data_IF_483095099831
#
_entry.id   IF_483095099831
#
_cell.length_a   1.000
_cell.length_b   1.000
_cell.length_c   1.000
_cell.angle_alpha   90.00
_cell.angle_beta   90.00
_cell.angle_gamma   90.00
#
_symmetry.space_group_name_H-M   'P 1'
#
loop_
_entity.id
_entity.type
_entity.pdbx_description
1 polymer ?
#
# COMPACT_ATOMS: atom_id res chain seq x y z
N UNK A 1 5.86 10.76 -26.79
CA UNK A 1 5.08 9.90 -26.35
C UNK A 1 4.82 10.38 -24.15
N UNK A 2 3.50 10.70 -24.05
CA UNK A 2 3.33 10.94 -22.29
C UNK A 2 4.85 10.24 -21.58
N UNK A 3 4.84 10.64 -20.58
CA UNK A 3 5.24 10.13 -19.15
C UNK A 3 4.08 10.01 -18.51
N UNK A 4 4.60 8.42 -17.66
CA UNK A 4 3.31 8.37 -16.78
C UNK A 4 3.36 9.19 -15.73
N UNK A 5 1.62 9.87 -15.24
CA UNK A 5 2.00 10.76 -14.16
C UNK A 5 1.66 9.76 -13.09
N UNK A 6 2.31 10.34 -12.03
CA UNK A 6 2.42 9.34 -10.84
C UNK A 6 0.92 9.07 -10.14
N UNK A 7 -0.05 9.88 -10.56
CA UNK A 7 -1.31 9.35 -10.02
C UNK A 7 -2.08 8.79 -10.74
N UNK A 8 -1.65 8.48 -12.22
CA UNK A 8 -2.30 7.40 -12.92
C UNK A 8 -1.33 6.13 -12.72
N UNK A 9 0.01 6.29 -12.38
CA UNK A 9 0.64 5.14 -12.01
C UNK A 9 0.24 4.33 -10.72
N UNK A 10 0.03 5.21 -9.84
CA UNK A 10 -0.66 5.00 -8.33
C UNK A 10 -1.93 4.08 -8.38
N UNK A 11 -2.59 4.43 -9.62
CA UNK A 11 -4.28 3.83 -9.68
C UNK A 11 -4.22 2.85 -10.47
N UNK A 12 -2.72 1.91 -11.06
CA UNK A 12 -2.28 1.07 -11.99
C UNK A 12 -3.09 1.92 -13.48
N UNK A 13 -3.14 2.67 -14.10
CA UNK A 13 -3.70 3.23 -15.47
C UNK A 13 -2.16 3.65 -15.77
N UNK A 14 -1.30 3.36 -15.46
CA UNK A 14 0.29 3.45 -16.16
C UNK A 14 -0.61 3.73 -17.97
N UNK A 15 -0.40 2.69 -18.67
CA UNK A 15 -0.83 2.40 -19.70
C UNK A 15 -1.56 3.42 -20.32
N UNK A 16 -2.62 4.24 -19.80
CA UNK A 16 -3.33 5.03 -20.73
C UNK A 16 -2.60 6.16 -20.78
N UNK A 17 -1.64 6.63 -20.02
CA UNK A 17 -0.56 7.98 -20.33
C UNK A 17 0.46 7.60 -21.40
N UNK A 18 0.87 5.91 -21.61
CA UNK A 18 1.73 5.02 -22.42
C UNK A 18 0.97 5.44 -24.00
N UNK A 19 0.37 5.16 -23.86
CA UNK A 19 -0.66 4.73 -25.39
C UNK A 19 -1.30 6.67 -25.56
N UNK A 20 -0.73 7.51 -24.91
CA UNK A 20 -1.52 9.04 -24.95
C UNK A 20 -0.55 9.93 -26.09
N UNK A 21 -1.61 10.17 -26.85
CA UNK A 21 -0.57 11.03 -27.96
C UNK A 21 -0.41 12.36 -27.28
N UNK A 22 -0.86 13.08 -26.06
CA UNK A 22 -1.10 14.28 -25.34
C UNK A 22 0.66 14.51 -24.91
N UNK A 23 1.36 16.01 -25.51
CA UNK A 23 2.70 16.41 -25.01
C UNK A 23 2.37 16.34 -23.43
N UNK A 24 4.09 16.10 -23.15
CA UNK A 24 4.13 15.84 -21.91
C UNK A 24 4.77 17.13 -20.91
N UNK A 25 3.54 18.14 -21.11
CA UNK A 25 3.35 19.11 -20.48
C UNK A 25 2.76 18.87 -18.88
N UNK A 26 4.03 19.51 -17.80
CA UNK A 26 2.70 19.24 -16.84
C UNK A 26 2.07 20.03 -16.44
N UNK A 27 1.04 19.89 -15.96
CA UNK A 27 -0.37 20.55 -15.67
C UNK A 27 -0.92 20.74 -16.86
N UNK A 28 -1.08 20.02 -17.83
CA UNK A 28 -2.37 20.06 -19.28
C UNK A 28 -3.81 19.84 -18.99
N UNK A 29 -4.19 20.66 -19.06
CA UNK A 29 -6.30 20.64 -18.98
C UNK A 29 -6.30 19.32 -19.42
N UNK A 30 -6.11 19.14 -20.62
CA UNK A 30 -6.32 17.06 -20.80
C UNK A 30 -5.50 16.32 -19.78
N UNK A 31 -5.06 16.07 -18.93
CA UNK A 31 -3.97 15.43 -18.33
C UNK A 31 -5.15 15.67 -16.91
N UNK A 32 -5.17 16.71 -16.47
CA UNK A 32 -5.86 16.77 -15.46
C UNK A 32 -7.88 16.41 -15.53
N UNK A 33 -8.01 16.25 -16.80
CA UNK A 33 -9.61 15.72 -16.94
C UNK A 33 -9.63 14.15 -17.74
N UNK A 34 -8.18 13.83 -17.85
CA UNK A 34 -7.85 12.25 -17.63
C UNK A 34 -7.92 11.61 -16.38
N UNK A 35 -7.00 12.33 -15.13
CA UNK A 35 -6.63 11.73 -14.35
C UNK A 35 -8.17 12.35 -13.39
N UNK A 36 -8.67 12.91 -13.42
CA UNK A 36 -10.09 13.33 -12.63
C UNK A 36 -10.85 11.99 -13.20
N UNK A 37 -11.23 11.95 -14.04
CA UNK A 37 -12.41 11.06 -14.77
C UNK A 37 -11.81 9.22 -14.38
N UNK A 38 -10.61 8.96 -14.20
CA UNK A 38 -9.94 7.21 -14.23
C UNK A 38 -10.40 7.64 -12.53
N UNK A 39 -10.49 8.72 -11.95
CA UNK A 39 -10.51 8.65 -10.28
C UNK A 39 -11.87 8.42 -10.19
N UNK A 40 -12.65 9.12 -10.72
CA UNK A 40 -13.90 9.02 -10.39
C UNK A 40 -14.96 7.49 -11.10
N UNK A 41 -13.97 6.90 -12.00
CA UNK A 41 -14.09 5.48 -12.53
C UNK A 41 -13.52 4.67 -11.40
N UNK A 42 -12.30 4.58 -10.85
CA UNK A 42 -12.18 3.90 -9.86
C UNK A 42 -12.71 3.88 -8.55
N UNK A 43 -13.47 4.98 -8.22
CA UNK A 43 -14.39 5.21 -6.75
C UNK A 43 -14.99 4.45 -7.15
N UNK A 44 -16.07 4.66 -8.07
CA UNK A 44 -17.32 3.42 -8.56
C UNK A 44 -17.00 1.81 -8.55
N UNK A 45 -15.91 2.16 -9.05
CA UNK A 45 -15.27 0.27 -8.32
C UNK A 45 -15.15 0.26 -7.30
N UNK A 46 -14.86 0.91 -6.37
CA UNK A 46 -14.10 0.46 -5.02
C UNK A 46 -15.93 -0.44 -4.30
N UNK A 47 -17.00 -0.41 -4.31
CA UNK A 47 -18.19 -1.09 -3.95
C UNK A 47 -17.78 -1.93 -4.06
N UNK A 48 -19.32 -2.54 -3.60
CA UNK A 48 -19.78 -4.47 -4.03
C UNK A 48 -20.33 -4.41 -5.57
N UNK A 49 -19.78 -4.96 -6.22
CA UNK A 49 -19.61 -5.56 -7.83
C UNK A 49 -21.36 -6.27 -7.99
N UNK A 50 -22.61 -5.34 -8.23
CA UNK A 50 -23.32 -5.66 -8.04
C UNK A 50 -24.28 -6.47 -9.03
N UNK A 51 -23.36 -6.27 -10.64
CA UNK A 51 -24.27 -6.56 -11.83
C UNK A 51 -22.71 -7.31 -12.69
N UNK A 52 -22.92 -7.89 -13.25
CA UNK A 52 -21.89 -8.63 -14.26
C UNK A 52 -20.50 -7.24 -15.01
N UNK A 53 -21.45 -6.81 -15.29
CA UNK A 53 -20.82 -5.61 -15.64
C UNK A 53 -19.48 -4.72 -14.85
N UNK A 54 -19.94 -4.60 -13.58
CA UNK A 54 -19.35 -4.14 -12.59
C UNK A 54 -18.21 -5.05 -12.08
N UNK A 55 -18.28 -6.84 -12.69
CA UNK A 55 -17.60 -7.78 -12.02
C UNK A 55 -16.13 -7.92 -13.46
N UNK A 56 -17.11 -7.76 -14.57
CA UNK A 56 -15.72 -7.51 -16.11
C UNK A 56 -15.07 -6.01 -15.96
N UNK A 57 -15.52 -4.98 -15.46
CA UNK A 57 -15.14 -3.73 -15.02
C UNK A 57 -13.82 -3.94 -14.54
N UNK A 58 -14.10 -4.68 -13.23
CA UNK A 58 -13.06 -4.67 -11.92
C UNK A 58 -11.65 -6.14 -12.69
N UNK A 59 -12.63 -7.16 -12.94
CA UNK A 59 -11.63 -7.81 -13.69
C UNK A 59 -10.60 -7.14 -14.99
N UNK A 60 -10.94 -6.60 -16.21
CA UNK A 60 -10.28 -5.68 -17.14
C UNK A 60 -9.25 -4.43 -16.25
N UNK A 61 -9.95 -3.72 -14.97
CA UNK A 61 -8.80 -2.64 -14.31
C UNK A 61 -7.94 -3.87 -13.36
N UNK A 62 -7.96 -4.79 -13.13
CA UNK A 62 -7.26 -5.35 -12.48
C UNK A 62 -6.06 -6.17 -13.23
N UNK A 63 -6.19 -6.73 -14.78
CA UNK A 63 -5.38 -7.17 -15.92
C UNK A 63 -4.42 -5.75 -15.92
N UNK A 64 -5.35 -4.77 -16.34
CA UNK A 64 -4.64 -3.28 -16.85
C UNK A 64 -3.17 -2.52 -15.98
N UNK A 65 -3.93 -2.73 -14.47
CA UNK A 65 -2.82 -2.69 -13.05
C UNK A 65 -1.45 -3.88 -13.15
N UNK A 66 -1.56 -4.97 -13.47
CA UNK A 66 -0.53 -5.99 -13.89
C UNK A 66 -0.71 -6.91 -14.45
N UNK A 67 -0.41 -6.12 -16.25
CA UNK A 67 -0.53 -7.16 -17.10
C UNK A 67 0.68 -8.27 -17.52
N UNK A 68 1.66 -7.76 -16.61
CA UNK A 68 2.60 -9.27 -16.85
C UNK A 68 2.19 -10.67 -16.26
N UNK A 69 1.01 -10.26 -15.07
CA UNK A 69 0.04 -11.41 -14.45
C UNK A 69 -0.53 -12.12 -15.74
N UNK A 70 -0.92 -11.83 -16.21
CA UNK A 70 -2.07 -12.10 -17.28
C UNK A 70 -1.79 -12.09 -18.88
N UNK A 71 -0.45 -12.59 -19.19
CA UNK A 71 0.40 -12.37 -20.43
C UNK A 71 -0.01 -13.66 -20.88
N UNK A 72 0.10 -14.77 -19.89
CA UNK A 72 -0.11 -16.16 -20.62
C UNK A 72 -2.23 -16.82 -20.99
N UNK A 73 -3.16 -15.23 -20.45
CA UNK A 73 -4.47 -15.64 -20.76
C UNK A 73 -4.84 -15.77 -22.33
N UNK A 74 -5.32 -16.35 -22.59
CA UNK A 74 -6.38 -16.85 -24.19
C UNK A 74 -6.79 -16.10 -24.54
N UNK A 75 -7.32 -14.99 -24.18
CA UNK A 75 -8.03 -13.65 -24.77
C UNK A 75 -7.37 -12.75 -25.18
N UNK A 76 -6.61 -12.34 -24.01
CA UNK A 76 -6.20 -10.70 -23.65
C UNK A 76 -4.51 -11.05 -24.15
N UNK A 77 -3.59 -11.89 -23.89
CA UNK A 77 -2.40 -12.51 -23.23
C UNK A 77 -1.72 -11.71 -24.35
N UNK A 78 -1.93 -11.50 -25.60
CA UNK A 78 -1.31 -10.89 -26.49
C UNK A 78 -0.88 -9.11 -26.39
N UNK A 79 -2.61 -8.60 -25.85
CA UNK A 79 -2.74 -7.46 -25.73
C UNK A 79 -1.95 -7.08 -24.15
N UNK A 80 -2.02 -7.89 -23.41
CA UNK A 80 -1.42 -7.64 -22.29
C UNK A 80 0.24 -7.98 -22.40
N UNK A 81 0.79 -8.54 -22.92
CA UNK A 81 2.40 -8.85 -23.42
C UNK A 81 2.74 -7.21 -24.33
N UNK A 82 1.71 -6.76 -25.04
CA UNK A 82 2.06 -5.33 -25.92
C UNK A 82 2.23 -4.14 -24.56
N UNK A 83 1.08 -4.39 -23.60
CA UNK A 83 1.58 -2.87 -22.73
C UNK A 83 2.55 -3.95 -21.45
N UNK A 84 3.35 -4.89 -20.69
CA UNK A 84 4.41 -5.42 -20.94
C UNK A 84 5.46 -4.67 -21.36
N UNK A 85 5.54 -4.50 -22.75
CA UNK A 85 6.45 -4.11 -23.82
C UNK A 85 6.37 -2.29 -23.50
N UNK A 86 5.50 -1.69 -23.28
CA UNK A 86 5.54 -0.60 -23.45
C UNK A 86 5.61 0.27 -22.06
N UNK A 87 5.58 -0.45 -21.03
CA UNK A 87 5.56 -0.44 -19.53
C UNK A 87 7.33 -0.83 -19.18
N UNK A 88 8.20 -1.67 -20.22
CA UNK A 88 9.50 -2.06 -19.87
C UNK A 88 10.11 -0.99 -20.65
N UNK A 89 9.89 -0.75 -21.89
CA UNK A 89 10.37 0.85 -22.70
C UNK A 89 10.44 1.93 -21.80
N UNK A 90 9.45 1.95 -21.21
CA UNK A 90 9.30 3.02 -20.40
C UNK A 90 9.87 3.53 -18.85
N UNK A 91 9.82 2.15 -18.36
CA UNK A 91 10.55 2.57 -16.92
C UNK A 91 12.17 2.07 -17.54
N UNK A 92 12.62 2.17 -18.31
CA UNK A 92 14.04 1.65 -18.86
C UNK A 92 14.34 0.16 -18.54
N UNK A 93 15.58 -0.50 -18.90
CA UNK A 93 16.33 -1.26 -18.38
C UNK A 93 16.76 -0.49 -16.99
N UNK A 94 15.60 -0.89 -16.14
CA UNK A 94 16.47 -1.04 -14.55
C UNK A 94 17.38 -2.10 -14.41
N UNK A 95 18.88 -1.48 -14.60
CA UNK A 95 20.02 -1.93 -14.41
C UNK A 95 19.55 -2.89 -13.29
N UNK A 96 20.25 -4.28 -13.39
CA UNK A 96 19.98 -5.23 -12.69
C UNK A 96 20.60 -4.77 -11.06
N UNK A 97 20.33 -4.54 -10.56
CA UNK A 97 20.63 -3.99 -8.76
C UNK A 97 22.21 -5.23 -9.13
N UNK A 98 23.67 -4.39 -8.91
CA UNK A 98 24.89 -4.82 -8.79
C UNK A 98 24.92 -5.34 -7.73
N UNK A 99 25.52 -6.81 -7.57
CA UNK A 99 25.99 -7.41 -6.08
C UNK A 99 26.57 -6.36 -5.23
N UNK A 100 27.07 -5.18 -5.71
CA UNK A 100 28.01 -3.82 -4.91
C UNK A 100 26.30 -3.50 -4.62
N UNK A 101 25.89 -2.96 -4.79
CA UNK A 101 24.53 -2.13 -4.49
C UNK A 101 23.39 -2.51 -3.85
N UNK A 102 23.51 -4.27 -3.78
CA UNK A 102 22.81 -5.08 -2.99
C UNK A 102 23.57 -4.74 -1.32
N UNK A 103 25.19 -4.89 -1.55
CA UNK A 103 25.47 -5.18 -0.65
C UNK A 103 25.58 -3.88 0.34
N UNK A 104 25.90 -2.81 -0.17
CA UNK A 104 25.59 -0.95 0.49
C UNK A 104 23.95 -1.32 0.81
N UNK A 105 23.14 -1.87 0.59
CA UNK A 105 21.61 -1.56 0.85
C UNK A 105 21.81 -2.27 2.41
N UNK A 106 22.35 -3.45 2.15
CA UNK A 106 22.77 -4.54 3.04
C UNK A 106 23.36 -3.77 4.87
N UNK A 107 24.76 -3.37 4.05
CA UNK A 107 25.21 -2.77 5.26
C UNK A 107 23.92 -1.51 5.86
N UNK A 108 23.76 -1.03 4.85
CA UNK A 108 22.68 0.55 5.07
C UNK A 108 21.82 -0.41 6.47
N UNK A 109 21.14 -1.11 5.97
CA UNK A 109 20.44 -2.12 6.80
C UNK A 109 21.10 -2.12 8.37
N UNK A 110 22.26 -2.67 8.13
CA UNK A 110 22.84 -3.07 8.84
C UNK A 110 23.50 -2.39 10.20
N UNK A 111 23.65 -1.47 9.64
CA UNK A 111 24.49 -0.42 10.51
C UNK A 111 22.74 0.42 11.21
N UNK A 112 21.55 0.90 10.38
CA UNK A 112 20.22 1.21 11.20
C UNK A 112 20.18 -0.10 12.57
N UNK A 113 20.58 -0.12 13.27
CA UNK A 113 20.48 -0.80 14.62
C UNK A 113 19.34 -0.10 15.13
N UNK A 114 18.30 -0.62 15.14
CA UNK A 114 17.03 -0.86 16.04
C UNK A 114 17.53 -1.51 16.90
N UNK A 115 17.76 -1.51 18.24
CA UNK A 115 18.08 -2.53 19.50
C UNK A 115 16.45 -2.94 19.95
N UNK A 116 15.74 -3.32 19.07
CA UNK A 116 14.20 -3.71 19.11
C UNK A 116 14.11 -4.07 20.33
N UNK A 117 13.15 -4.46 21.37
CA UNK A 117 13.06 -5.37 22.68
C UNK A 117 12.74 -6.44 21.68
N UNK A 118 12.55 -7.27 21.00
CA UNK A 118 12.70 -8.39 19.95
C UNK A 118 13.89 -9.02 19.46
N UNK A 119 14.98 -7.55 19.66
CA UNK A 119 16.16 -8.56 19.16
C UNK A 119 16.78 -8.82 20.68
N UNK A 120 16.40 -7.89 21.64
CA UNK A 120 17.08 -8.07 22.68
C UNK A 120 17.06 -9.13 23.67
N UNK A 121 15.61 -9.41 23.44
CA UNK A 121 14.94 -10.85 23.92
C UNK A 121 15.54 -11.87 23.20
N UNK A 122 15.64 -12.23 21.60
CA UNK A 122 15.68 -13.30 20.82
C UNK A 122 17.56 -13.24 21.22
N UNK A 123 18.58 -12.71 21.88
CA UNK A 123 20.13 -12.68 22.35
C UNK A 123 19.94 -13.37 24.06
N UNK A 124 18.80 -13.10 24.68
CA UNK A 124 18.97 -14.33 25.81
C UNK A 124 18.22 -15.76 25.60
N UNK A 125 19.05 -16.42 26.20
CA UNK A 125 19.11 -17.85 25.47
C UNK A 125 17.92 -18.53 26.12
N UNK A 126 16.66 -18.25 26.55
CA UNK A 126 15.74 -18.60 26.98
C UNK A 126 14.28 -17.85 26.30
N UNK A 127 14.18 -17.49 25.43
CA UNK A 127 13.35 -16.95 24.07
C UNK A 127 11.53 -17.82 24.54
N UNK A 128 11.75 -18.93 24.60
CA UNK A 128 10.89 -19.85 24.67
C UNK A 128 10.65 -20.44 26.21
N UNK A 129 9.03 -19.72 26.66
CA UNK A 129 8.97 -20.42 28.38
C UNK A 129 9.16 -18.84 29.45
N UNK A 130 9.78 -18.39 29.27
CA UNK A 130 9.87 -17.08 30.01
C UNK A 130 8.80 -16.56 29.79
N UNK A 131 8.61 -15.46 31.22
CA UNK A 131 7.09 -14.90 31.30
C UNK A 131 8.00 -13.12 31.07
N UNK A 132 7.40 -12.30 30.63
CA UNK A 132 7.50 -10.96 30.01
C UNK A 132 7.59 -10.59 31.53
N UNK A 133 8.55 -9.83 32.04
CA UNK A 133 9.26 -8.93 32.95
C UNK A 133 8.06 -7.75 32.55
N UNK A 134 7.44 -6.99 33.43
CA UNK A 134 6.33 -6.32 33.74
C UNK A 134 6.99 -4.92 33.08
N UNK A 135 8.10 -4.37 33.25
CA UNK A 135 8.74 -3.07 32.46
C UNK A 135 8.79 -3.64 30.64
N UNK A 136 9.09 -4.92 30.73
CA UNK A 136 9.39 -5.54 28.87
C UNK A 136 7.59 -5.28 28.67
N UNK A 137 6.81 -5.91 29.25
CA UNK A 137 5.58 -5.93 29.05
C UNK A 137 4.77 -4.43 28.80
N UNK A 138 5.17 -3.22 29.37
CA UNK A 138 4.95 -2.09 29.06
C UNK A 138 5.41 -1.51 28.41
N UNK A 139 6.90 -1.76 27.78
CA UNK A 139 7.68 -1.36 26.34
C UNK A 139 6.95 -1.70 25.31
N UNK A 140 6.64 -3.17 25.27
CA UNK A 140 5.91 -3.67 24.01
C UNK A 140 4.57 -3.09 23.78
N UNK A 141 3.39 -2.82 25.14
CA UNK A 141 2.11 -2.39 25.06
C UNK A 141 2.53 -0.89 24.28
N UNK A 142 3.31 -0.54 25.01
CA UNK A 142 3.77 1.28 24.02
C UNK A 142 3.60 0.94 22.96
N UNK A 143 4.25 0.09 22.07
CA UNK A 143 4.85 0.03 20.82
C UNK A 143 3.52 -0.39 20.14
N UNK A 144 2.64 -1.36 20.65
CA UNK A 144 1.17 -2.02 20.10
C UNK A 144 0.25 -0.52 20.24
N UNK A 145 0.16 0.40 20.86
CA UNK A 145 -0.77 1.71 21.38
C UNK A 145 0.10 2.58 20.81
N UNK A 146 0.91 2.67 19.64
CA UNK A 146 1.75 3.96 19.18
C UNK A 146 2.29 5.43 20.24
N UNK A 147 2.17 4.93 21.51
CA UNK A 147 2.54 5.77 22.71
C UNK A 147 1.65 6.20 22.96
N UNK A 148 0.18 6.18 22.63
CA UNK A 148 -0.81 6.75 23.24
C UNK A 148 -1.54 5.85 24.18
N UNK A 149 -1.09 5.88 25.68
CA UNK A 149 -2.63 5.27 26.43
C UNK A 149 -3.76 5.80 26.32
N UNK A 150 -4.90 5.71 25.76
CA UNK A 150 -6.00 5.63 26.35
C UNK A 150 -5.94 5.50 27.39
N UNK A 151 -6.09 6.94 28.43
CA UNK A 151 -6.55 6.51 29.81
C UNK A 151 -7.79 5.88 29.97
N UNK A 152 -8.01 5.10 30.45
CA UNK A 152 -8.88 4.11 31.05
C UNK A 152 -9.83 4.47 31.61
N UNK A 153 -11.10 5.06 31.60
CA UNK A 153 -11.84 6.27 32.95
C UNK A 153 -10.87 5.01 33.62
N UNK A 154 -11.28 5.06 35.24
CA UNK A 154 -11.44 4.58 36.61
C UNK A 154 -13.15 4.29 36.96
N UNK A 155 -13.41 3.05 37.51
CA UNK A 155 -14.50 2.85 37.96
C UNK A 155 -15.41 3.62 38.10
N UNK A 156 -15.05 4.73 38.97
CA UNK A 156 -15.39 6.18 39.40
C UNK A 156 -16.17 6.67 38.56
N UNK A 157 -15.46 6.66 37.43
CA UNK A 157 -15.51 7.88 36.16
C UNK A 157 -16.66 6.76 35.59
N UNK A 158 -16.67 5.65 35.54
CA UNK A 158 -17.89 4.50 34.39
C UNK A 158 -19.20 4.39 35.21
N UNK A 159 -19.19 4.66 36.98
CA UNK A 159 -20.23 4.99 37.61
C UNK A 159 -20.93 6.11 37.20
N UNK A 160 -20.33 7.41 37.91
CA UNK A 160 -20.59 8.45 37.53
C UNK A 160 -21.16 8.55 36.57
N UNK A 161 -20.99 8.21 34.99
CA UNK A 161 -21.34 7.86 34.01
C UNK A 161 -22.68 7.29 33.50
N UNK A 162 -22.76 6.61 34.26
CA UNK A 162 -23.99 5.42 34.37
C UNK A 162 -24.82 6.22 35.62
N UNK A 163 -24.78 6.54 36.61
CA UNK A 163 -25.47 7.77 37.29
C UNK A 163 -26.30 8.69 36.40
N UNK A 164 -25.31 9.42 35.82
CA UNK A 164 -26.26 10.45 34.84
C UNK A 164 -27.26 10.11 33.91
N UNK A 165 -26.60 8.81 33.40
CA UNK A 165 -27.77 8.09 32.58
C UNK A 165 -29.14 7.67 33.04
N UNK A 166 -29.13 7.42 34.66
CA UNK A 166 -29.88 7.28 35.08
C UNK A 166 -30.78 8.37 35.76
N UNK A 167 -30.38 9.14 35.98
CA UNK A 167 -31.10 10.47 36.22
C UNK A 167 -31.76 11.51 35.24
N UNK A 168 -31.82 10.64 34.21
CA UNK A 168 -32.10 11.89 32.95
C UNK A 168 -33.72 11.38 32.87
N UNK A 169 -34.61 10.65 33.71
CA UNK A 169 -35.84 10.75 33.57
C UNK A 169 -36.52 11.25 34.75
#
# INVERSE_FOLDING_TARGET
MSMPRRAMEQMGFSICCLTCDAPDIAGSQRCRGCIASHTRARDRMSGQAITKADRLSRELVTMLASPASYIDDTEHGELMLHYVTLISEHQGTVSAKTQEEIEEMFERQRRQKTTSLIDRRRRKTSWWGSKLQPDEMEELLSLIDGGKRKEVPTWDDLLAEVGDLLDED
#
